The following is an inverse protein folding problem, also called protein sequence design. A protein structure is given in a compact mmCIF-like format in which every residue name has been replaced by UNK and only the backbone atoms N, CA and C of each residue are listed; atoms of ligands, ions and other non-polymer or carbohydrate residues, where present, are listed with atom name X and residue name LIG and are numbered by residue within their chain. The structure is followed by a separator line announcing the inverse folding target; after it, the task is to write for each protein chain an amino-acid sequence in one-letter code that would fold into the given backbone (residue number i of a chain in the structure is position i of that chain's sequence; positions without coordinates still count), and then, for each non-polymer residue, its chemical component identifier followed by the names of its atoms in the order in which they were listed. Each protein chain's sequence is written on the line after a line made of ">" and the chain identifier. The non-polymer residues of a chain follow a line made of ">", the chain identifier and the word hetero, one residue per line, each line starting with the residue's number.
data_IF_760814211726
#
_entry.id   IF_760814211726
#
_cell.length_a   1.000
_cell.length_b   1.000
_cell.length_c   1.000
_cell.angle_alpha   90.00
_cell.angle_beta   90.00
_cell.angle_gamma   90.00
#
_symmetry.space_group_name_H-M   'P 1'
#
loop_
_entity.id
_entity.type
_entity.pdbx_description
1 polymer ?
#
# COMPACT_ATOMS: atom_id res chain seq x y z
N UNK A 1 -20.02 -26.71 -11.58
CA UNK A 1 -19.06 -26.33 -11.77
C UNK A 1 -17.52 -26.44 -10.90
N UNK A 2 -16.39 -26.74 -11.59
CA UNK A 2 -15.68 -27.01 -10.80
C UNK A 2 -14.82 -26.22 -10.27
N UNK A 3 -14.66 -25.84 -9.19
CA UNK A 3 -13.55 -24.57 -8.37
C UNK A 3 -12.62 -24.60 -9.45
N UNK A 4 -11.53 -25.70 -9.63
CA UNK A 4 -10.75 -25.40 -10.18
C UNK A 4 -10.70 -24.68 -11.99
N UNK A 5 -12.00 -24.94 -12.48
CA UNK A 5 -12.17 -23.95 -13.65
C UNK A 5 -11.96 -22.50 -13.76
N UNK A 6 -11.90 -21.99 -12.57
CA UNK A 6 -12.16 -20.16 -12.22
C UNK A 6 -11.08 -20.03 -11.73
N UNK A 7 -10.76 -18.54 -11.66
CA UNK A 7 -9.46 -18.10 -11.17
C UNK A 7 -9.57 -17.75 -9.87
N UNK A 8 -10.45 -18.73 -9.14
CA UNK A 8 -10.48 -18.27 -8.01
C UNK A 8 -9.26 -19.43 -7.00
N UNK A 9 -8.94 -20.01 -7.47
CA UNK A 9 -7.61 -20.48 -6.74
C UNK A 9 -6.35 -19.59 -6.41
N UNK A 10 -6.00 -18.97 -7.55
CA UNK A 10 -4.87 -18.08 -8.33
C UNK A 10 -5.35 -16.84 -6.93
N UNK A 11 -6.58 -16.11 -6.93
CA UNK A 11 -6.99 -15.59 -6.02
C UNK A 11 -6.82 -16.06 -4.56
N UNK A 12 -7.09 -16.87 -4.30
CA UNK A 12 -7.28 -17.35 -2.79
C UNK A 12 -5.58 -17.32 -2.35
N UNK A 13 -4.90 -17.88 -3.75
CA UNK A 13 -3.21 -17.82 -3.35
C UNK A 13 -2.39 -16.39 -3.05
N UNK A 14 -3.01 -15.62 -3.85
CA UNK A 14 -2.49 -14.39 -3.65
C UNK A 14 -2.86 -13.59 -2.58
N UNK A 15 -4.27 -13.88 -1.82
CA UNK A 15 -4.71 -13.61 -0.64
C UNK A 15 -3.93 -14.14 0.32
N UNK A 16 -3.27 -15.21 0.44
CA UNK A 16 -3.00 -16.03 1.07
C UNK A 16 -1.24 -15.48 1.04
N UNK A 17 -1.20 -15.00 0.10
CA UNK A 17 0.69 -14.95 0.23
C UNK A 17 0.55 -13.37 0.81
N UNK A 18 -0.32 -12.48 0.56
CA UNK A 18 -0.36 -10.75 1.23
C UNK A 18 -0.82 -11.07 2.73
N UNK A 19 -1.09 -12.18 2.95
CA UNK A 19 -1.86 -12.28 4.47
C UNK A 19 -0.01 -12.68 5.04
N UNK A 20 0.21 -13.77 4.89
CA UNK A 20 1.34 -14.31 5.54
C UNK A 20 2.86 -13.28 5.12
N UNK A 21 2.64 -12.43 4.20
CA UNK A 21 3.67 -11.12 4.24
C UNK A 21 3.17 -10.49 5.25
N UNK A 22 2.39 -9.90 5.90
CA UNK A 22 1.66 -9.08 5.72
C UNK A 22 2.20 -9.30 7.65
N UNK A 23 2.15 -10.45 8.27
CA UNK A 23 1.79 -10.44 10.00
C UNK A 23 3.69 -10.40 9.87
N UNK A 24 4.66 -11.16 8.85
CA UNK A 24 6.25 -11.66 9.25
C UNK A 24 6.57 -10.36 8.60
N UNK A 25 6.72 -10.29 6.94
CA UNK A 25 7.33 -8.68 6.74
C UNK A 25 7.11 -7.63 7.06
N UNK A 26 5.59 -7.04 6.45
CA UNK A 26 4.97 -5.76 7.02
C UNK A 26 4.99 -5.11 8.09
N UNK A 27 4.68 -6.17 9.12
CA UNK A 27 4.77 -6.03 10.57
C UNK A 27 6.07 -5.99 11.45
N UNK A 28 7.29 -6.30 10.52
CA UNK A 28 8.31 -6.24 11.14
C UNK A 28 8.90 -5.00 10.55
N UNK A 29 8.84 -4.16 9.54
CA UNK A 29 9.59 -2.61 8.87
C UNK A 29 8.63 -1.77 9.42
N UNK A 30 7.05 -2.33 9.92
CA UNK A 30 5.90 -0.77 10.38
C UNK A 30 7.00 -0.94 12.16
N UNK A 31 7.34 -2.25 12.96
CA UNK A 31 7.34 -1.81 13.93
C UNK A 31 9.13 -1.50 14.12
N UNK A 32 9.93 -2.02 13.82
CA UNK A 32 11.26 -1.97 13.25
C UNK A 32 11.74 -1.03 13.17
N UNK A 33 11.20 -0.38 11.61
CA UNK A 33 11.64 0.82 10.83
C UNK A 33 11.00 2.06 11.64
N UNK A 34 9.89 2.46 10.91
CA UNK A 34 8.82 3.01 11.21
C UNK A 34 8.40 3.40 12.73
N UNK A 35 8.60 2.71 13.22
CA UNK A 35 7.93 2.76 14.93
C UNK A 35 6.93 3.44 15.17
N UNK A 36 5.52 3.40 14.78
CA UNK A 36 5.13 4.39 14.70
C UNK A 36 4.22 4.84 16.72
N UNK A 37 4.13 5.98 17.04
CA UNK A 37 3.78 6.37 18.27
C UNK A 37 2.14 6.72 17.92
N UNK A 38 1.68 5.94 18.68
CA UNK A 38 -0.07 6.38 18.56
C UNK A 38 -0.03 7.46 19.29
N UNK A 39 0.57 7.41 20.27
CA UNK A 39 0.35 9.16 21.09
C UNK A 39 0.84 10.52 20.44
N UNK A 40 1.57 10.36 19.90
CA UNK A 40 2.23 11.29 18.76
C UNK A 40 0.97 11.68 18.05
N UNK A 41 0.42 13.19 18.12
CA UNK A 41 -0.24 13.51 17.10
C UNK A 41 0.10 14.15 15.80
N UNK A 42 -0.70 13.91 14.94
CA UNK A 42 -0.41 14.14 13.73
C UNK A 42 -0.14 15.74 13.35
N UNK A 43 0.45 16.02 11.80
CA UNK A 43 0.16 17.33 11.44
C UNK A 43 -1.28 17.93 11.19
N UNK A 44 -1.62 16.58 10.92
CA UNK A 44 -3.57 17.37 10.92
C UNK A 44 -4.39 17.65 11.94
N UNK A 45 -3.98 16.92 12.98
CA UNK A 45 -4.08 18.20 14.72
C UNK A 45 -3.57 19.34 15.26
N UNK A 46 -1.68 19.20 15.19
CA UNK A 46 -1.11 20.16 15.89
C UNK A 46 -1.46 21.66 14.57
N UNK A 47 -1.34 21.74 13.19
CA UNK A 47 -1.62 22.69 12.36
C UNK A 47 -3.02 23.26 12.07
N UNK A 48 -4.03 22.60 12.54
CA UNK A 48 -5.34 22.24 12.30
C UNK A 48 -5.88 23.48 11.39
N UNK A 49 -6.05 23.94 10.95
CA UNK A 49 -5.99 25.50 10.17
C UNK A 49 -7.72 25.28 9.50
N UNK A 50 -7.93 24.29 9.35
CA UNK A 50 -9.26 23.75 8.20
C UNK A 50 -9.33 24.00 7.20
N UNK A 51 -8.13 24.26 6.41
CA UNK A 51 -7.88 25.02 4.75
C UNK A 51 -6.58 23.68 4.22
N UNK A 52 -5.55 23.51 4.98
CA UNK A 52 -4.30 23.13 4.79
C UNK A 52 -4.51 21.91 5.51
N UNK A 53 -4.70 21.67 6.73
CA UNK A 53 -4.70 20.66 7.79
C UNK A 53 -6.02 20.90 8.61
N UNK A 54 -6.90 19.56 8.02
CA UNK A 54 -7.45 19.08 9.21
C UNK A 54 -8.14 17.57 9.50
N UNK A 55 -8.34 17.58 10.55
CA UNK A 55 -8.47 15.52 11.19
C UNK A 55 -9.29 15.21 10.04
N UNK A 56 -9.27 13.88 9.07
CA UNK A 56 -9.95 13.09 8.74
C UNK A 56 -9.91 12.05 8.82
N UNK A 57 -11.25 11.34 8.97
CA UNK A 57 -11.77 9.58 9.83
C UNK A 57 -10.45 8.77 8.78
N UNK A 58 -10.04 7.81 9.09
CA UNK A 58 -9.38 6.60 8.92
C UNK A 58 -9.72 6.16 7.18
N UNK A 59 -11.81 6.41 7.02
CA UNK A 59 -11.87 5.51 5.66
C UNK A 59 -11.67 6.25 4.28
N UNK A 60 -12.09 7.48 4.55
CA UNK A 60 -11.36 8.74 3.84
C UNK A 60 -9.97 8.84 3.44
N UNK A 61 -9.51 8.84 4.18
CA UNK A 61 -7.56 8.61 4.52
C UNK A 61 -7.32 7.65 3.38
N UNK A 62 -7.77 6.27 3.64
CA UNK A 62 -7.94 5.01 2.82
C UNK A 62 -8.14 5.51 1.20
N UNK A 63 -9.45 6.03 1.35
CA UNK A 63 -9.91 6.52 0.15
C UNK A 63 -8.76 6.82 -0.99
N UNK A 64 -8.30 8.12 -0.27
CA UNK A 64 -7.39 8.96 -0.96
C UNK A 64 -6.02 8.33 -1.85
N UNK A 65 -5.37 7.55 -0.21
CA UNK A 65 -4.33 6.52 -0.28
C UNK A 65 -4.65 5.56 -1.77
N UNK A 66 -5.52 4.95 -1.65
CA UNK A 66 -6.05 4.22 -2.67
C UNK A 66 -6.34 4.51 -4.13
N UNK A 67 -6.70 5.63 -3.95
CA UNK A 67 -6.69 6.55 -5.23
C UNK A 67 -5.37 6.72 -5.46
N UNK A 68 -4.66 7.28 -5.08
CA UNK A 68 -3.11 7.56 -5.07
C UNK A 68 -2.17 6.57 -5.97
N UNK A 69 -2.51 5.45 -5.38
CA UNK A 69 -1.74 3.78 -5.78
C UNK A 69 -2.29 3.54 -7.04
N UNK A 70 -3.63 3.88 -7.61
CA UNK A 70 -4.58 3.07 -8.77
C UNK A 70 -4.20 3.63 -9.86
N UNK A 71 -2.93 4.31 -9.70
CA UNK A 71 -2.18 5.09 -10.90
C UNK A 71 -1.49 4.14 -11.69
N UNK A 72 -0.53 4.66 -12.33
CA UNK A 72 0.15 3.95 -14.00
C UNK A 72 0.70 2.72 -13.19
N UNK A 73 1.41 2.17 -12.25
CA UNK A 73 2.39 1.38 -11.27
C UNK A 73 1.23 0.05 -12.00
N UNK A 74 0.07 -0.02 -10.82
CA UNK A 74 -0.41 -1.70 -11.21
C UNK A 74 -0.91 -1.73 -12.55
N UNK A 75 -1.12 -0.77 -13.60
CA UNK A 75 -1.84 -0.86 -15.26
C UNK A 75 -0.14 -1.61 -15.78
N UNK A 76 0.49 -0.59 -15.97
CA UNK A 76 1.43 -0.92 -16.85
C UNK A 76 2.06 -2.14 -16.45
N UNK A 77 2.83 -2.45 -15.19
CA UNK A 77 3.86 -3.04 -14.81
C UNK A 77 2.88 -4.67 -15.20
N UNK A 78 2.02 -4.90 -14.89
CA UNK A 78 0.65 -6.26 -15.39
C UNK A 78 0.83 -6.30 -16.98
N UNK A 79 0.24 -5.19 -17.47
CA UNK A 79 -0.01 -5.06 -18.81
C UNK A 79 1.49 -5.62 -19.59
N UNK A 80 2.20 -5.20 -19.15
CA UNK A 80 3.87 -5.74 -19.82
C UNK A 80 4.23 -6.85 -19.58
N UNK A 81 3.97 -7.36 -18.38
CA UNK A 81 4.12 -8.80 -18.02
C UNK A 81 3.62 -9.86 -18.85
N UNK A 82 1.93 -9.48 -18.82
CA UNK A 82 0.96 -10.29 -19.71
C UNK A 82 2.45 -10.91 -20.96
N UNK A 83 2.68 -9.56 -21.52
CA UNK A 83 3.83 -10.42 -23.14
C UNK A 83 4.33 -11.84 -22.96
N UNK A 84 4.71 -11.94 -21.47
CA UNK A 84 5.60 -13.01 -21.29
C UNK A 84 4.73 -14.29 -20.40
N UNK A 85 2.86 -14.13 -21.11
CA UNK A 85 2.28 -14.53 -20.17
C UNK A 85 1.45 -14.51 -19.08
N UNK A 86 0.42 -14.80 -18.85
CA UNK A 86 -0.53 -15.21 -17.43
C UNK A 86 0.49 -14.90 -16.18
N UNK A 87 1.55 -16.23 -16.01
CA UNK A 87 1.77 -16.39 -14.87
C UNK A 87 2.83 -15.08 -14.57
N UNK A 88 3.87 -14.75 -15.56
CA UNK A 88 4.53 -13.55 -15.31
C UNK A 88 3.78 -12.02 -14.80
N UNK A 89 2.66 -11.99 -15.25
CA UNK A 89 1.81 -10.81 -14.94
C UNK A 89 1.23 -10.90 -13.51
N UNK A 90 0.69 -12.58 -13.19
CA UNK A 90 0.29 -12.69 -11.56
C UNK A 90 1.63 -12.64 -11.00
N UNK A 91 3.12 -13.27 -11.07
CA UNK A 91 4.16 -12.59 -10.29
C UNK A 91 4.18 -11.45 -10.26
N UNK A 92 4.46 -10.75 -11.00
CA UNK A 92 4.39 -9.36 -11.06
C UNK A 92 3.49 -8.70 -10.05
N UNK A 93 2.49 -8.96 -10.35
CA UNK A 93 1.42 -8.02 -9.17
C UNK A 93 2.00 -8.72 -7.68
N UNK A 94 2.01 -9.65 -7.26
CA UNK A 94 2.51 -9.99 -6.22
C UNK A 94 3.89 -9.69 -5.84
N UNK A 95 4.90 -9.65 -6.27
CA UNK A 95 6.28 -9.67 -6.15
C UNK A 95 6.27 -7.74 -5.43
N UNK A 96 5.98 -7.13 -6.67
CA UNK A 96 5.98 -5.70 -6.94
C UNK A 96 5.19 -5.10 -5.73
N UNK A 97 3.80 -5.44 -5.62
CA UNK A 97 3.22 -4.94 -3.81
C UNK A 97 3.81 -5.01 -3.14
N UNK A 98 4.66 -6.77 -2.96
CA UNK A 98 4.67 -6.88 -1.63
C UNK A 98 6.44 -6.48 -1.22
N UNK A 99 7.19 -6.17 -2.36
CA UNK A 99 8.63 -6.01 -2.06
C UNK A 99 8.69 -4.60 -2.17
N UNK A 100 8.09 -3.50 -2.82
CA UNK A 100 8.79 -2.52 -3.38
C UNK A 100 7.04 -1.14 -3.00
N UNK A 101 5.97 -1.58 -3.85
CA UNK A 101 4.81 -1.17 -3.97
C UNK A 101 4.33 -0.11 -2.34
N UNK A 102 4.01 -1.30 -1.26
CA UNK A 102 3.32 -0.73 -0.27
C UNK A 102 4.48 -0.06 0.84
N UNK A 103 5.83 -0.76 0.62
CA UNK A 103 7.22 -0.14 1.66
C UNK A 103 7.21 1.10 1.05
N UNK A 104 7.42 1.81 -0.54
CA UNK A 104 7.45 3.01 -0.58
C UNK A 104 6.40 3.87 -0.50
N UNK A 105 4.77 3.55 -0.51
CA UNK A 105 4.02 4.34 -0.17
C UNK A 105 3.95 4.64 1.38
N UNK A 106 3.89 3.53 2.15
CA UNK A 106 4.13 3.77 3.45
C UNK A 106 5.18 4.69 3.77
N UNK A 107 6.33 4.55 3.58
CA UNK A 107 7.39 5.62 4.32
C UNK A 107 7.53 6.70 3.58
N UNK A 108 6.82 6.99 2.19
CA UNK A 108 6.99 8.55 1.63
C UNK A 108 5.85 8.90 2.89
N UNK A 109 4.51 8.25 3.13
CA UNK A 109 3.49 8.62 3.84
C UNK A 109 3.95 9.35 5.43
N UNK A 110 4.69 8.35 6.04
CA UNK A 110 5.11 8.16 7.07
C UNK A 110 6.75 9.46 7.20
N UNK A 111 7.46 9.84 5.88
CA UNK A 111 8.13 10.60 6.15
C UNK A 111 7.17 12.23 6.27
N UNK A 112 6.26 12.33 5.60
CA UNK A 112 6.19 13.14 5.35
C UNK A 112 5.20 14.08 6.19
N UNK A 113 4.61 13.34 7.45
CA UNK A 113 4.24 12.45 8.27
C UNK A 113 4.92 13.27 9.42
N UNK A 114 6.45 12.96 9.44
CA UNK A 114 7.79 13.20 10.70
C UNK A 114 8.19 14.48 10.45
N UNK A 115 7.62 15.19 8.98
CA UNK A 115 8.37 16.27 8.54
C UNK A 115 7.36 17.41 8.31
N UNK A 116 6.46 17.29 9.59
CA UNK A 116 5.12 18.03 9.73
C UNK A 116 4.66 18.64 8.38
N UNK A 117 3.86 17.29 7.76
CA UNK A 117 3.34 17.39 6.69
C UNK A 117 3.84 17.72 5.08
N UNK A 118 4.94 18.14 4.90
CA UNK A 118 5.87 19.06 3.80
C UNK A 118 5.41 18.00 2.96
N UNK A 119 5.41 18.47 1.84
CA UNK A 119 5.56 17.21 0.59
C UNK A 119 6.56 17.40 0.10
N UNK A 120 7.60 16.68 -1.49
CA UNK A 120 8.82 15.98 -1.56
C UNK A 120 8.95 17.52 -2.20
N UNK A 121 8.14 18.28 -2.35
CA UNK A 121 8.78 19.86 -3.00
C UNK A 121 8.05 20.71 -2.53
#
# INVERSE_FOLDING_TARGET
>A
MAIHNTPFTLVAVGLLIYALAYWGYSKAIDRKIWNPDPARPTPAHTYADGVEFFPVGRYVLYGFQFNSIAALGPILGPGIALIFGWLPAFLWIILAALLIGWVQDYSALFLSVRNEGKSFG
#
